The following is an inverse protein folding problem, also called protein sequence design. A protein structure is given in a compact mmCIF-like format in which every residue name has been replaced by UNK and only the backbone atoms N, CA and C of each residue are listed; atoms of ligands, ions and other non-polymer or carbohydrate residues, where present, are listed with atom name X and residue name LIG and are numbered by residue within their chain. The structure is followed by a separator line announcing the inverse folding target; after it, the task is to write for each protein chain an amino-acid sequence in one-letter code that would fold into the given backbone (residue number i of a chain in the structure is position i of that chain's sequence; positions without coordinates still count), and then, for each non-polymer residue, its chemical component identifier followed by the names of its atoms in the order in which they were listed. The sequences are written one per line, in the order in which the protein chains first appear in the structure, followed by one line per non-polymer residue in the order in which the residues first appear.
data_IF_690039753891
#
_entry.id   IF_690039753891
#
_cell.length_a   1.000
_cell.length_b   1.000
_cell.length_c   1.000
_cell.angle_alpha   90.00
_cell.angle_beta   90.00
_cell.angle_gamma   90.00
#
_symmetry.space_group_name_H-M   'P 1'
#
loop_
_entity.id
_entity.type
_entity.pdbx_description
1 polymer ?
#
# COMPACT_ATOMS: atom_id res chain seq x y z
N UNK A 1 -16.21 -0.97 -10.15
CA UNK A 1 -15.12 -0.30 -9.90
C UNK A 1 -14.93 1.28 -10.04
N UNK A 2 -15.69 1.39 -11.36
CA UNK A 2 -16.25 3.13 -12.42
C UNK A 2 -17.66 3.71 -11.77
N UNK A 3 -18.63 2.87 -11.58
CA UNK A 3 -19.63 2.77 -10.42
C UNK A 3 -19.38 3.01 -9.12
N UNK A 4 -18.67 2.19 -8.75
CA UNK A 4 -18.72 2.13 -7.16
C UNK A 4 -17.93 3.30 -6.72
N UNK A 5 -17.15 4.43 -7.26
CA UNK A 5 -16.61 5.39 -7.08
C UNK A 5 -17.55 6.92 -7.61
N UNK A 6 -18.61 6.39 -8.37
CA UNK A 6 -19.46 7.92 -8.70
C UNK A 6 -20.46 7.54 -8.49
N UNK A 7 -21.63 6.06 -8.31
CA UNK A 7 -22.80 6.48 -7.68
C UNK A 7 -23.32 6.99 -6.54
N UNK A 8 -23.93 7.36 -6.18
CA UNK A 8 -24.66 8.68 -5.01
C UNK A 8 -25.55 7.41 -4.60
N UNK A 9 -26.17 6.53 -5.48
CA UNK A 9 -27.02 5.36 -5.24
C UNK A 9 -27.05 3.85 -4.97
N UNK A 10 -26.51 3.32 -3.97
CA UNK A 10 -26.93 1.56 -3.72
C UNK A 10 -25.68 1.02 -4.12
N UNK A 11 -24.57 1.13 -3.89
CA UNK A 11 -23.92 -0.38 -3.75
C UNK A 11 -22.80 0.00 -2.83
N UNK A 12 -22.23 -0.40 -1.43
CA UNK A 12 -21.19 0.56 -0.56
C UNK A 12 -19.77 0.32 -1.21
N UNK A 13 -19.45 1.48 -1.27
CA UNK A 13 -17.91 1.73 -1.85
C UNK A 13 -17.28 1.68 -0.43
N UNK A 14 -16.30 1.18 -0.20
CA UNK A 14 -15.19 1.14 1.19
C UNK A 14 -14.10 1.83 0.24
N UNK A 15 -14.47 3.01 1.14
CA UNK A 15 -13.17 4.17 0.76
C UNK A 15 -11.94 3.71 1.80
N UNK A 16 -12.49 3.66 2.29
CA UNK A 16 -11.74 2.92 3.55
C UNK A 16 -11.39 0.79 3.14
N UNK A 17 -9.87 0.46 2.96
CA UNK A 17 -9.84 -0.92 2.40
C UNK A 17 -9.11 -1.68 3.47
N UNK A 18 -9.47 -2.80 4.19
CA UNK A 18 -8.41 -3.56 4.94
C UNK A 18 -7.20 -3.93 4.24
N UNK A 19 -5.65 -4.18 5.19
CA UNK A 19 -4.52 -4.45 4.95
C UNK A 19 -3.60 -4.98 5.73
N UNK A 20 -2.73 -5.90 5.17
CA UNK A 20 -2.30 -6.96 5.84
C UNK A 20 -0.45 -6.63 5.46
N UNK A 21 0.16 -7.31 6.78
CA UNK A 21 1.29 -7.05 6.70
C UNK A 21 2.03 -8.45 7.21
N UNK A 22 3.22 -9.25 6.89
CA UNK A 22 3.71 -10.62 7.15
C UNK A 22 3.03 -10.76 8.75
N UNK A 23 2.36 -11.00 9.16
CA UNK A 23 2.48 -11.75 10.65
C UNK A 23 3.37 -13.01 10.92
N UNK A 24 3.19 -13.26 12.13
CA UNK A 24 3.98 -14.53 12.15
C UNK A 24 2.98 -15.41 13.47
N UNK A 25 1.72 -15.11 13.66
CA UNK A 25 1.20 -15.39 14.73
C UNK A 25 0.04 -16.35 13.95
N UNK A 26 -0.40 -17.78 14.01
CA UNK A 26 -1.43 -18.36 13.17
C UNK A 26 -2.38 -18.11 13.80
N UNK A 27 -3.30 -17.56 12.95
CA UNK A 27 -4.93 -17.59 12.46
C UNK A 27 -5.39 -16.17 13.32
N UNK A 28 -4.21 -15.18 13.42
CA UNK A 28 -4.48 -13.87 13.80
C UNK A 28 -5.36 -12.79 12.00
N UNK A 29 -4.35 -13.62 11.53
CA UNK A 29 -5.28 -12.81 10.12
C UNK A 29 -6.43 -13.22 9.67
N UNK A 30 -6.98 -14.61 9.80
CA UNK A 30 -7.88 -15.28 9.66
C UNK A 30 -9.21 -14.24 10.49
N UNK A 31 -8.74 -14.16 12.04
CA UNK A 31 -10.13 -13.39 13.01
C UNK A 31 -9.90 -12.30 12.54
N UNK A 32 -8.73 -11.50 12.16
CA UNK A 32 -9.08 -9.69 11.70
C UNK A 32 -10.05 -9.94 10.85
N UNK A 33 -9.66 -10.79 9.43
CA UNK A 33 -10.72 -10.54 8.60
C UNK A 33 -11.94 -11.14 8.88
N UNK A 34 -12.62 -11.96 9.27
CA UNK A 34 -13.33 -11.71 10.11
C UNK A 34 -14.22 -11.00 10.43
N UNK A 35 -13.91 -10.04 11.84
CA UNK A 35 -14.06 -9.14 12.31
C UNK A 35 -14.37 -8.06 11.42
N UNK A 36 -13.57 -7.82 10.18
CA UNK A 36 -13.41 -6.47 9.27
C UNK A 36 -14.67 -6.65 8.32
N UNK A 37 -15.10 -8.39 7.84
CA UNK A 37 -16.20 -8.45 7.18
C UNK A 37 -17.62 -7.96 8.15
N UNK A 38 -17.14 -8.63 9.19
CA UNK A 38 -18.50 -8.55 10.33
C UNK A 38 -18.90 -6.76 10.81
N UNK A 39 -17.65 -5.84 10.80
CA UNK A 39 -17.74 -4.98 10.63
C UNK A 39 -18.42 -3.68 9.49
N UNK A 40 -18.32 -4.31 8.72
CA UNK A 40 -18.55 -3.97 7.11
C UNK A 40 -17.54 -3.84 5.86
N UNK A 41 -16.36 -4.35 6.61
CA UNK A 41 -15.50 -3.94 5.50
C UNK A 41 -15.58 -5.03 3.64
N UNK A 42 -15.28 -4.15 3.20
CA UNK A 42 -15.88 -5.38 1.69
C UNK A 42 -14.45 -5.60 1.16
N UNK A 43 -13.29 -4.65 1.05
CA UNK A 43 -12.32 -4.77 0.34
C UNK A 43 -10.92 -4.83 1.18
N UNK A 44 -10.75 -6.09 0.64
CA UNK A 44 -9.10 -6.92 1.52
C UNK A 44 -7.86 -6.41 0.40
N UNK A 45 -6.83 -6.04 0.84
CA UNK A 45 -5.40 -5.65 0.30
C UNK A 45 -4.68 -6.66 1.04
N UNK A 46 -3.99 -7.70 -0.40
CA UNK A 46 -2.99 -8.75 0.39
C UNK A 46 -1.71 -8.58 -0.77
N UNK A 47 -0.96 -9.32 -0.60
CA UNK A 47 -0.04 -9.58 -1.97
C UNK A 47 0.64 -11.00 -1.07
N UNK A 48 0.90 -11.48 -2.53
CA UNK A 48 1.81 -12.72 -2.53
C UNK A 48 2.86 -12.88 -1.12
N UNK A 49 3.66 -11.75 -1.51
CA UNK A 49 5.13 -11.11 -0.32
C UNK A 49 4.03 -11.71 1.66
N UNK A 50 3.33 -11.19 1.35
CA UNK A 50 2.84 -11.51 2.64
C UNK A 50 2.29 -12.68 3.39
N UNK A 51 2.31 -13.66 2.70
CA UNK A 51 2.57 -15.56 3.03
C UNK A 51 1.35 -15.33 3.79
N UNK A 52 0.19 -14.80 3.83
CA UNK A 52 -1.43 -15.09 4.19
C UNK A 52 -2.71 -15.22 3.69
N UNK A 53 -2.09 -15.20 2.53
CA UNK A 53 -3.33 -15.17 1.40
C UNK A 53 -4.40 -16.85 1.67
N UNK A 54 -3.67 -17.32 2.68
CA UNK A 54 -4.55 -19.04 2.66
C UNK A 54 -5.60 -18.85 3.82
N UNK A 55 -4.76 -17.76 4.82
CA UNK A 55 -5.98 -17.57 6.33
C UNK A 55 -6.37 -16.70 5.51
N UNK A 56 -6.46 -15.88 4.67
CA UNK A 56 -7.39 -14.79 4.31
C UNK A 56 -8.48 -15.61 3.61
N UNK A 57 -8.15 -16.31 3.01
CA UNK A 57 -9.18 -17.40 2.00
C UNK A 57 -9.99 -18.29 2.60
N UNK A 58 -9.06 -18.70 3.64
CA UNK A 58 -10.54 -19.40 4.23
C UNK A 58 -11.30 -18.69 5.71
N UNK A 59 -11.28 -17.30 6.34
CA UNK A 59 -12.07 -16.47 6.43
C UNK A 59 -13.45 -15.74 5.88
N UNK A 60 -12.46 -15.54 4.27
CA UNK A 60 -13.74 -14.92 3.17
C UNK A 60 -14.63 -16.21 3.12
N UNK A 61 -14.30 -17.40 2.97
CA UNK A 61 -15.01 -18.55 2.46
C UNK A 61 -16.31 -18.81 3.41
N UNK A 62 -15.66 -18.70 5.04
CA UNK A 62 -16.14 -18.87 6.31
C UNK A 62 -17.84 -17.67 6.30
N UNK A 63 -17.21 -16.90 5.84
CA UNK A 63 -18.16 -15.19 5.63
C UNK A 63 -19.25 -15.68 4.52
N UNK A 64 -18.79 -16.40 3.64
CA UNK A 64 -19.35 -16.92 2.34
C UNK A 64 -20.53 -17.75 3.01
N UNK A 65 -19.99 -18.91 3.33
CA UNK A 65 -20.86 -19.76 3.61
C UNK A 65 -21.69 -19.64 4.87
N UNK A 66 -21.67 -18.75 5.75
CA UNK A 66 -22.25 -18.52 6.91
C UNK A 66 -23.35 -17.55 6.49
N UNK A 67 -23.32 -17.46 5.00
CA UNK A 67 -24.72 -16.26 4.63
C UNK A 67 -23.86 -14.30 4.95
N UNK A 68 -23.19 -14.29 5.51
CA UNK A 68 -23.20 -13.14 5.81
C UNK A 68 -22.53 -12.19 4.45
N UNK A 69 -21.60 -12.48 3.65
CA UNK A 69 -21.06 -12.19 2.21
C UNK A 69 -21.35 -12.93 0.93
N UNK A 70 -21.52 -12.58 0.11
CA UNK A 70 -21.47 -13.03 -1.07
C UNK A 70 -19.84 -13.12 -1.61
N UNK A 71 -19.57 -13.56 -2.37
CA UNK A 71 -18.63 -13.20 -3.16
C UNK A 71 -17.86 -12.17 -4.20
N UNK A 72 -18.96 -11.47 -4.70
CA UNK A 72 -19.70 -10.30 -5.42
C UNK A 72 -19.34 -9.32 -4.50
N UNK A 73 -19.64 -9.28 -3.34
CA UNK A 73 -19.79 -8.47 -2.14
C UNK A 73 -18.30 -8.40 -1.95
N UNK A 74 -17.20 -8.97 -2.04
CA UNK A 74 -15.60 -8.85 -1.97
C UNK A 74 -14.92 -8.15 -2.68
N UNK A 75 -14.27 -7.34 -2.32
CA UNK A 75 -13.01 -6.48 -3.26
C UNK A 75 -12.18 -7.13 -2.61
N UNK A 76 -11.25 -8.09 -3.49
CA UNK A 76 -9.79 -8.44 -3.01
C UNK A 76 -8.66 -8.46 -4.05
N UNK A 77 -8.00 -7.67 -3.86
CA UNK A 77 -6.17 -6.77 -3.61
C UNK A 77 -5.49 -8.31 -3.74
N UNK A 78 -4.86 -8.77 -4.97
CA UNK A 78 -3.42 -9.20 -4.56
C UNK A 78 -2.36 -8.79 -5.03
N UNK A 79 -0.94 -8.67 -5.33
CA UNK A 79 0.40 -8.28 -5.80
C UNK A 79 1.18 -9.42 -5.96
N UNK A 80 1.64 -9.36 -7.66
CA UNK A 80 2.98 -10.05 -8.09
C UNK A 80 4.07 -9.65 -7.73
N UNK A 81 4.80 -10.24 -6.77
CA UNK A 81 6.16 -9.88 -6.33
C UNK A 81 7.04 -10.05 -6.97
N UNK A 82 8.73 -9.25 -6.71
CA UNK A 82 9.80 -9.25 -7.81
C UNK A 82 10.21 -10.08 -8.35
N UNK A 83 10.20 -11.39 -8.00
CA UNK A 83 11.00 -12.65 -8.41
C UNK A 83 9.52 -13.38 -9.39
N UNK A 84 8.51 -12.91 -9.62
CA UNK A 84 7.54 -13.09 -10.71
C UNK A 84 7.51 -12.07 -11.95
N UNK A 85 8.12 -11.05 -12.22
CA UNK A 85 8.13 -10.09 -13.21
C UNK A 85 8.43 -10.67 -14.37
N UNK A 86 9.52 -11.58 -14.69
CA UNK A 86 8.83 -12.04 -15.70
C UNK A 86 8.07 -12.82 -16.54
N UNK A 87 7.80 -12.09 -17.62
CA UNK A 87 5.63 -12.00 -18.46
C UNK A 87 5.84 -13.67 -18.36
N UNK A 88 6.60 -14.65 -18.17
CA UNK A 88 5.89 -16.13 -18.31
C UNK A 88 5.60 -16.67 -17.15
N UNK A 89 6.01 -15.70 -15.75
CA UNK A 89 5.92 -16.09 -14.38
C UNK A 89 4.96 -15.02 -13.89
N UNK A 90 4.32 -14.03 -14.59
CA UNK A 90 3.28 -14.01 -13.83
C UNK A 90 1.41 -14.29 -13.58
N UNK A 91 1.33 -14.85 -14.44
CA UNK A 91 0.38 -15.40 -14.42
C UNK A 91 0.24 -16.75 -13.37
N UNK A 92 1.93 -17.44 -13.31
CA UNK A 92 1.97 -18.68 -12.15
C UNK A 92 1.66 -17.80 -10.72
N UNK A 93 2.49 -16.73 -10.96
CA UNK A 93 2.45 -16.06 -9.73
C UNK A 93 0.76 -15.75 -9.21
N UNK A 94 -0.31 -15.57 -9.84
CA UNK A 94 -1.59 -15.26 -10.19
C UNK A 94 -2.17 -16.38 -9.26
N UNK A 95 -1.80 -17.33 -10.25
CA UNK A 95 -2.29 -18.94 -10.03
C UNK A 95 -2.13 -19.41 -8.44
N UNK A 96 -1.20 -19.35 -8.07
CA UNK A 96 -0.63 -19.85 -6.46
C UNK A 96 -1.73 -18.40 -5.76
N UNK A 97 -1.42 -17.39 -5.79
CA UNK A 97 -2.43 -16.80 -4.91
C UNK A 97 -3.74 -17.43 -5.02
N UNK A 98 -4.43 -17.32 -5.88
CA UNK A 98 -5.88 -17.89 -6.16
C UNK A 98 -5.93 -20.02 -5.39
N UNK A 99 -5.01 -20.44 -5.73
CA UNK A 99 -5.13 -21.72 -4.85
C UNK A 99 -4.96 -21.21 -4.01
N UNK A 100 -4.31 -20.85 -3.14
CA UNK A 100 -3.87 -20.34 -1.66
C UNK A 100 -5.33 -20.20 -1.11
N UNK A 101 -6.00 -18.78 -1.67
CA UNK A 101 -7.41 -18.47 -1.86
C UNK A 101 -8.80 -18.78 -1.52
N UNK A 102 -8.02 -20.08 -2.38
CA UNK A 102 -9.02 -20.50 -3.20
C UNK A 102 -10.23 -20.08 -3.63
N UNK A 103 -9.93 -18.99 -4.29
CA UNK A 103 -11.02 -18.21 -5.03
C UNK A 103 -10.99 -18.37 -6.85
N UNK A 104 -12.00 -18.16 -7.20
CA UNK A 104 -11.73 -18.13 -8.51
C UNK A 104 -10.84 -17.35 -9.33
N UNK A 105 -11.19 -16.25 -9.38
CA UNK A 105 -10.45 -14.59 -9.42
C UNK A 105 -10.60 -13.53 -7.99
N UNK A 106 -9.19 -12.41 -8.51
CA UNK A 106 -9.11 -11.40 -7.93
C UNK A 106 -9.72 -10.13 -8.53
N UNK A 107 -10.28 -9.45 -7.61
CA UNK A 107 -10.82 -8.26 -8.05
C UNK A 107 -9.89 -7.14 -8.52
N UNK A 108 -8.68 -6.71 -7.87
CA UNK A 108 -7.47 -6.05 -8.72
C UNK A 108 -6.41 -7.01 -8.20
N UNK A 109 -5.26 -6.78 -9.14
CA UNK A 109 -4.13 -7.50 -9.35
C UNK A 109 -3.60 -6.35 -10.18
N UNK A 110 -1.73 -6.27 -8.90
CA UNK A 110 -1.07 -5.06 -8.70
C UNK A 110 0.22 -6.14 -9.28
N UNK A 111 0.81 -5.35 -10.19
CA UNK A 111 2.80 -5.31 -9.74
C UNK A 111 3.17 -4.81 -8.29
N UNK A 112 3.82 -5.37 -6.97
CA UNK A 112 3.74 -5.10 -5.82
C UNK A 112 5.00 -3.73 -6.02
N UNK A 113 5.91 -3.96 -6.62
CA UNK A 113 6.98 -3.26 -6.65
C UNK A 113 7.80 -3.11 -8.14
N UNK A 114 8.34 -2.05 -8.85
CA UNK A 114 8.70 -2.42 -10.34
C UNK A 114 9.99 -2.73 -9.84
N UNK A 115 10.57 -3.52 -9.17
CA UNK A 115 12.15 -3.88 -9.05
C UNK A 115 11.84 -5.62 -9.29
N UNK A 116 12.77 -6.09 -10.42
CA UNK A 116 12.87 -7.33 -10.52
C UNK A 116 13.78 -7.91 -9.82
N UNK A 117 13.19 -9.41 -9.20
CA UNK A 117 15.04 -10.03 -8.60
C UNK A 117 14.90 -11.08 -8.89
N UNK A 118 15.77 -11.81 -8.88
CA UNK A 118 16.27 -13.26 -9.48
C UNK A 118 15.17 -14.18 -9.19
N UNK A 119 14.27 -14.61 -10.27
CA UNK A 119 13.40 -15.88 -10.05
C UNK A 119 13.93 -17.14 -9.29
N UNK A 120 12.88 -17.68 -8.41
CA UNK A 120 13.22 -19.10 -7.76
C UNK A 120 11.85 -18.55 -6.54
N UNK A 121 12.23 -19.69 -5.62
CA UNK A 121 11.10 -19.99 -4.12
C UNK A 121 11.83 -19.13 -3.55
N UNK A 122 13.03 -18.07 -2.96
CA UNK A 122 13.14 -17.44 -2.27
C UNK A 122 12.63 -15.90 -2.52
N UNK A 123 11.97 -15.35 -1.67
CA UNK A 123 11.05 -14.10 -1.47
C UNK A 123 12.21 -13.17 -1.94
N UNK A 124 13.14 -13.29 -0.91
CA UNK A 124 14.47 -12.03 -1.00
C UNK A 124 15.83 -12.96 -1.33
N UNK A 125 15.92 -13.23 -3.31
CA UNK A 125 17.35 -13.71 -3.15
C UNK A 125 18.22 -13.12 -2.98
N UNK A 126 19.41 -13.86 -2.61
CA UNK A 126 20.81 -13.10 -2.02
C UNK A 126 21.80 -13.88 -2.59
N UNK A 127 23.01 -12.94 -2.80
CA UNK A 127 24.07 -13.55 -2.99
C UNK A 127 24.59 -13.73 -1.75
N UNK A 128 26.38 -14.61 -2.27
CA UNK A 128 27.03 -15.02 -1.31
C UNK A 128 27.25 -14.10 -0.08
N UNK A 129 27.66 -12.91 -1.03
CA UNK A 129 27.17 -11.44 0.57
C UNK A 129 26.54 -10.97 1.56
N UNK A 130 25.09 -11.68 0.71
CA UNK A 130 23.85 -11.08 1.83
C UNK A 130 23.11 -10.16 0.86
N UNK A 131 23.51 -9.93 -0.26
CA UNK A 131 23.06 -8.39 -0.80
C UNK A 131 22.35 -9.20 -1.86
N UNK A 132 20.91 -8.21 -2.05
CA UNK A 132 19.79 -8.74 -3.30
C UNK A 132 19.83 -9.08 -4.28
N UNK A 133 19.69 -10.16 -5.24
CA UNK A 133 20.00 -10.16 -6.47
C UNK A 133 18.90 -9.73 -7.12
N UNK A 134 19.58 -8.90 -8.19
CA UNK A 134 18.09 -7.99 -8.79
C UNK A 134 17.93 -8.96 -10.08
N UNK A 135 17.64 -8.71 -11.20
CA UNK A 135 16.74 -9.25 -12.48
C UNK A 135 16.40 -8.15 -13.73
N UNK A 136 17.08 -8.20 -14.86
CA UNK A 136 16.58 -7.23 -15.72
C UNK A 136 15.40 -7.75 -16.68
N UNK A 137 14.17 -6.85 -16.08
CA UNK A 137 13.06 -7.08 -16.96
C UNK A 137 12.54 -6.03 -17.99
N UNK A 138 12.14 -6.04 -19.11
CA UNK A 138 11.57 -5.01 -18.92
C UNK A 138 9.66 -4.99 -18.51
N UNK A 139 9.39 -3.77 -17.85
CA UNK A 139 8.38 -3.61 -17.24
C UNK A 139 6.97 -3.58 -18.29
N UNK A 140 7.11 -3.35 -19.44
CA UNK A 140 5.88 -3.13 -20.63
C UNK A 140 5.73 -4.86 -20.83
N UNK A 141 7.05 -5.86 -20.73
CA UNK A 141 6.53 -6.88 -21.19
C UNK A 141 6.15 -7.45 -20.06
N UNK A 142 6.08 -7.25 -18.74
CA UNK A 142 5.29 -7.90 -17.64
C UNK A 142 4.02 -7.08 -17.48
N UNK A 143 3.55 -6.10 -18.17
CA UNK A 143 2.26 -5.68 -17.96
C UNK A 143 1.64 -6.44 -19.33
N UNK A 144 1.93 -6.68 -20.12
CA UNK A 144 0.84 -7.25 -21.60
C UNK A 144 1.14 -8.77 -20.70
N UNK A 145 1.42 -9.24 -19.83
CA UNK A 145 0.97 -10.31 -18.71
C UNK A 145 0.26 -10.24 -17.90
N UNK A 146 0.20 -9.03 -17.63
CA UNK A 146 -1.04 -8.66 -16.73
C UNK A 146 -2.36 -8.58 -17.18
N UNK A 147 -2.02 -8.19 -18.49
CA UNK A 147 -3.02 -8.02 -19.64
C UNK A 147 -4.34 -9.14 -19.73
N UNK A 148 -2.78 -10.56 -20.21
CA UNK A 148 -3.42 -11.73 -20.21
C UNK A 148 -3.98 -12.28 -19.09
N UNK A 149 -3.64 -11.81 -17.89
CA UNK A 149 -3.89 -12.67 -16.12
C UNK A 149 -5.86 -11.72 -16.33
N UNK A 150 -5.83 -10.57 -16.94
CA UNK A 150 -6.95 -10.24 -16.72
C UNK A 150 -8.23 -10.46 -18.53
N UNK A 151 -7.49 -11.37 -19.56
CA UNK A 151 -8.21 -11.42 -20.59
C UNK A 151 -8.72 -12.95 -19.89
N UNK A 152 -8.00 -13.88 -19.23
CA UNK A 152 -8.20 -14.77 -18.76
C UNK A 152 -9.49 -14.90 -17.75
N UNK A 153 -9.59 -13.92 -17.22
CA UNK A 153 -11.02 -13.42 -15.70
C UNK A 153 -10.20 -13.65 -14.68
N UNK A 154 -9.06 -14.12 -14.44
CA UNK A 154 -8.88 -14.58 -12.97
C UNK A 154 -8.24 -13.34 -12.49
N UNK A 155 -7.69 -11.96 -13.16
CA UNK A 155 -8.10 -11.13 -12.59
C UNK A 155 -9.11 -9.81 -13.08
N UNK A 156 -10.05 -9.27 -12.40
CA UNK A 156 -11.08 -8.16 -13.31
C UNK A 156 -10.82 -7.30 -13.58
N UNK A 157 -9.26 -6.78 -12.56
CA UNK A 157 -8.55 -5.25 -13.23
C UNK A 157 -7.18 -5.41 -12.40
N UNK A 158 -6.42 -4.54 -13.46
CA UNK A 158 -4.96 -4.55 -12.95
C UNK A 158 -4.71 -3.01 -12.79
N UNK A 159 -3.32 -2.89 -11.84
CA UNK A 159 -2.74 -1.73 -11.44
C UNK A 159 -1.31 -1.70 -11.01
N UNK A 160 -0.80 -0.71 -10.62
CA UNK A 160 0.65 -0.52 -10.38
C UNK A 160 0.62 -0.03 -8.82
N UNK A 161 2.08 -0.10 -8.71
CA UNK A 161 2.63 -0.23 -7.26
C UNK A 161 3.52 1.54 -7.69
N UNK A 162 3.39 2.65 -6.73
CA UNK A 162 4.69 3.61 -7.12
C UNK A 162 5.29 4.28 -7.77
N UNK A 163 4.34 4.42 -8.95
CA UNK A 163 4.81 4.86 -10.41
C UNK A 163 5.28 6.63 -10.31
N UNK A 164 6.27 6.31 -10.62
CA UNK A 164 7.29 7.80 -10.47
C UNK A 164 6.81 8.13 -11.94
N UNK A 165 7.20 9.65 -12.52
CA UNK A 165 7.22 10.41 -13.84
C UNK A 165 7.31 9.07 -15.18
N UNK A 166 8.61 9.05 -14.87
CA UNK A 166 9.25 8.16 -16.01
C UNK A 166 8.41 6.47 -15.91
N UNK A 167 8.29 6.03 -14.70
CA UNK A 167 7.24 4.63 -14.99
C UNK A 167 6.40 4.94 -15.29
N UNK A 168 5.36 5.75 -15.25
CA UNK A 168 4.03 6.28 -15.07
C UNK A 168 3.83 6.42 -17.36
N UNK A 169 4.85 7.52 -17.76
CA UNK A 169 4.95 7.52 -19.00
C UNK A 169 5.25 6.34 -19.92
N UNK A 170 5.83 5.64 -19.50
CA UNK A 170 7.14 4.00 -20.12
C UNK A 170 5.74 3.44 -20.01
N UNK A 171 4.68 2.91 -19.19
CA UNK A 171 3.42 2.39 -19.41
C UNK A 171 2.00 2.86 -19.87
N UNK A 172 2.00 4.27 -19.82
CA UNK A 172 0.56 4.79 -20.50
C UNK A 172 1.16 4.92 -21.97
N UNK A 173 2.24 5.34 -21.93
CA UNK A 173 2.57 5.34 -23.50
C UNK A 173 3.00 4.65 -24.26
N UNK A 174 3.27 3.15 -23.66
CA UNK A 174 3.59 2.14 -24.29
C UNK A 174 2.68 1.44 -25.34
N UNK A 175 3.24 1.15 -26.87
CA UNK A 175 2.98 1.08 -28.15
C UNK A 175 1.73 -0.47 -28.10
N UNK A 176 0.62 0.03 -28.40
CA UNK A 176 -0.43 -1.44 -28.05
C UNK A 176 -1.17 -1.42 -26.77
N UNK A 177 -0.68 -0.50 -25.88
CA UNK A 177 -1.33 -0.34 -24.46
C UNK A 177 -2.67 -1.13 -24.53
N UNK A 178 -2.66 -2.43 -24.13
CA UNK A 178 -4.85 -2.87 -23.94
C UNK A 178 -5.48 -2.16 -23.12
N UNK A 179 -4.92 -2.24 -21.71
CA UNK A 179 -5.66 -1.85 -20.60
C UNK A 179 -4.71 -0.89 -19.89
N UNK A 180 -5.51 0.31 -19.68
CA UNK A 180 -4.74 1.56 -18.65
C UNK A 180 -4.71 0.70 -17.17
N UNK A 181 -3.84 1.19 -15.91
CA UNK A 181 -3.52 0.94 -14.87
C UNK A 181 -5.01 1.18 -13.83
N UNK A 182 -5.66 0.41 -13.67
CA UNK A 182 -6.90 1.48 -12.89
C UNK A 182 -6.35 1.92 -11.71
N UNK A 183 -5.52 1.58 -11.46
CA UNK A 183 -5.17 1.69 -9.52
C UNK A 183 -3.26 2.22 -9.92
N UNK A 184 -2.99 3.38 -8.70
CA UNK A 184 -1.99 3.51 -8.64
C UNK A 184 -2.04 3.55 -6.79
N UNK A 185 -0.90 2.37 -5.99
CA UNK A 185 -1.14 2.29 -4.90
C UNK A 185 0.25 2.51 -4.44
N UNK A 186 0.27 3.84 -3.16
CA UNK A 186 1.57 4.35 -3.05
C UNK A 186 1.66 4.86 -1.29
N UNK A 187 2.49 5.12 -0.73
CA UNK A 187 2.76 5.81 0.34
C UNK A 187 1.95 7.00 0.22
N UNK A 188 0.94 7.10 1.28
CA UNK A 188 0.75 8.49 1.13
C UNK A 188 -0.30 8.39 2.69
N UNK A 189 0.15 9.52 3.11
CA UNK A 189 -0.18 10.06 4.32
C UNK A 189 -0.23 11.48 4.64
N UNK A 190 -0.63 12.12 5.94
CA UNK A 190 -0.66 14.08 5.95
C UNK A 190 0.79 14.38 5.83
N UNK A 191 1.79 13.47 6.40
CA UNK A 191 3.25 13.88 6.06
C UNK A 191 3.96 13.53 4.39
N UNK A 192 3.44 12.66 3.71
CA UNK A 192 3.74 12.83 2.26
C UNK A 192 2.41 12.08 1.64
N UNK A 193 1.30 13.71 1.32
CA UNK A 193 0.52 14.01 0.76
C UNK A 193 0.19 12.85 -0.53
N UNK A 194 1.70 13.43 -1.47
CA UNK A 194 1.43 13.21 -2.58
C UNK A 194 0.29 14.00 -3.44
N UNK A 195 0.66 15.00 -3.71
CA UNK A 195 -0.81 16.00 -4.16
C UNK A 195 -0.03 16.15 -5.74
N UNK A 196 0.75 15.95 -6.05
CA UNK A 196 1.18 16.49 -7.46
C UNK A 196 0.61 14.96 -8.27
N UNK A 197 1.06 13.74 -7.53
CA UNK A 197 0.89 12.39 -7.76
C UNK A 197 -0.57 12.39 -8.30
N UNK A 198 -1.24 12.46 -7.18
CA UNK A 198 -2.83 12.79 -7.21
C UNK A 198 -3.52 13.68 -7.95
N UNK A 199 -3.53 14.70 -8.50
CA UNK A 199 -3.55 15.31 -9.38
C UNK A 199 -3.14 14.75 -11.21
N UNK A 200 -2.19 14.25 -11.28
CA UNK A 200 -1.63 13.50 -12.39
C UNK A 200 -2.58 12.42 -12.70
N UNK A 201 -2.79 11.35 -11.22
CA UNK A 201 -3.50 9.99 -11.55
C UNK A 201 -5.28 10.28 -11.55
N UNK A 202 -5.40 11.74 -10.93
CA UNK A 202 -6.88 11.98 -11.39
C UNK A 202 -7.01 12.67 -13.18
N UNK A 203 -5.69 12.91 -13.89
CA UNK A 203 -6.23 13.49 -15.17
C UNK A 203 -6.20 12.30 -15.95
N UNK A 204 -5.09 10.87 -15.77
CA UNK A 204 -5.59 10.14 -16.37
C UNK A 204 -6.53 9.07 -15.88
N UNK A 205 -7.37 9.12 -15.01
CA UNK A 205 -8.46 8.79 -14.29
C UNK A 205 -8.00 7.40 -13.53
N UNK A 206 -6.98 7.32 -12.97
CA UNK A 206 -5.99 6.37 -12.05
C UNK A 206 -6.53 6.97 -10.67
N UNK A 207 -7.15 5.68 -10.30
CA UNK A 207 -7.27 5.98 -8.63
C UNK A 207 -5.89 5.57 -7.80
N UNK A 208 -6.17 6.70 -6.99
CA UNK A 208 -5.14 6.70 -6.09
C UNK A 208 -5.03 6.07 -4.68
N UNK A 209 -4.42 4.73 -4.33
CA UNK A 209 -4.74 4.10 -3.16
C UNK A 209 -3.50 4.57 -2.38
N UNK A 210 -3.81 4.55 -0.81
CA UNK A 210 -3.02 4.99 -0.23
C UNK A 210 -2.43 3.78 0.94
N UNK A 211 -1.14 3.17 0.81
CA UNK A 211 -0.96 2.56 1.91
C UNK A 211 -0.32 3.55 2.99
N UNK A 212 -0.50 2.78 3.77
CA UNK A 212 0.64 3.90 5.57
C UNK A 212 -0.33 4.86 5.74
N UNK A 213 -1.96 4.89 5.23
CA UNK A 213 -2.34 6.12 5.86
C UNK A 213 -2.42 6.82 6.95
N UNK A 214 -1.52 5.88 7.94
CA UNK A 214 -1.49 5.82 9.79
C UNK A 214 -0.09 6.29 10.09
N UNK A 215 0.57 6.67 8.97
CA UNK A 215 1.91 7.00 9.22
C UNK A 215 2.73 5.51 9.41
N UNK A 216 3.08 4.54 9.08
CA UNK A 216 3.89 2.99 9.38
C UNK A 216 3.83 2.71 10.95
N UNK A 217 3.68 3.34 11.71
CA UNK A 217 4.07 3.41 13.51
C UNK A 217 4.14 1.63 13.65
N UNK A 218 5.18 0.75 13.60
CA UNK A 218 5.40 -0.37 14.31
C UNK A 218 5.60 -0.12 15.77
N UNK A 219 4.54 0.87 16.97
CA UNK A 219 4.78 0.62 17.89
C UNK A 219 5.66 1.45 18.94
N UNK A 220 5.93 2.56 18.60
CA UNK A 220 6.85 3.32 18.78
C UNK A 220 5.55 4.71 18.82
N UNK A 221 5.76 4.77 20.10
CA UNK A 221 5.18 6.16 20.64
C UNK A 221 5.68 7.09 20.10
N UNK A 222 4.14 8.23 19.71
CA UNK A 222 4.51 9.51 18.70
C UNK A 222 5.40 10.15 19.95
N UNK A 223 6.69 10.68 19.74
CA UNK A 223 7.11 11.59 20.06
C UNK A 223 6.68 13.24 20.72
N UNK A 224 6.57 13.39 21.72
CA UNK A 224 5.36 14.95 21.54
C UNK A 224 6.31 15.76 21.45
N UNK A 225 6.24 16.08 19.70
CA UNK A 225 6.56 17.17 18.96
C UNK A 225 5.60 17.58 18.50
N UNK A 226 4.35 18.35 18.46
CA UNK A 226 3.55 18.63 18.24
C UNK A 226 3.40 18.41 16.77
N UNK A 227 3.08 17.69 16.29
CA UNK A 227 2.39 17.72 14.76
C UNK A 227 0.66 18.56 14.63
N UNK A 228 0.68 19.20 13.49
CA UNK A 228 -0.46 19.78 12.88
C UNK A 228 -2.13 18.68 13.04
N UNK A 229 -1.39 17.54 13.36
CA UNK A 229 -3.02 16.09 13.32
C UNK A 229 -2.97 16.28 14.75
N UNK A 230 -2.53 16.19 15.77
CA UNK A 230 -2.85 16.95 17.08
C UNK A 230 -3.41 17.93 18.01
N UNK A 231 -3.23 18.85 16.97
CA UNK A 231 -4.05 19.56 17.06
C UNK A 231 -5.30 20.24 16.65
N UNK A 232 -5.77 19.47 15.54
CA UNK A 232 -7.05 19.30 14.88
C UNK A 232 -7.50 17.82 15.76
N UNK A 233 -7.13 17.25 16.28
CA UNK A 233 -7.88 15.91 17.29
C UNK A 233 -8.94 16.67 18.07
N UNK A 234 -7.89 17.43 19.11
CA UNK A 234 -8.58 18.17 20.05
C UNK A 234 -9.83 18.70 19.78
N UNK A 235 -9.94 19.33 18.12
CA UNK A 235 -10.78 20.37 17.82
C UNK A 235 -12.10 19.26 17.39
N UNK A 236 -12.14 18.19 17.21
CA UNK A 236 -13.02 16.81 16.63
C UNK A 236 -13.68 16.00 17.63
N UNK A 237 -12.92 15.74 19.05
CA UNK A 237 -13.37 14.45 19.38
C UNK A 237 -13.05 13.20 18.79
N UNK A 238 -12.12 13.29 17.56
CA UNK A 238 -11.93 12.47 16.54
C UNK A 238 -10.55 11.42 16.64
N UNK A 239 -10.26 10.46 16.92
CA UNK A 239 -8.75 9.84 17.03
C UNK A 239 -8.35 10.14 15.60
N UNK A 240 -7.23 10.15 16.22
CA UNK A 240 -5.63 10.48 15.05
C UNK A 240 -6.03 10.00 13.87
N UNK A 241 -6.00 8.43 14.11
CA UNK A 241 -6.50 7.45 13.08
C UNK A 241 -7.46 8.09 11.91
N UNK A 242 -8.84 8.46 12.25
CA UNK A 242 -9.67 8.62 11.43
C UNK A 242 -9.58 9.68 11.09
N UNK A 243 -8.78 11.01 11.32
CA UNK A 243 -8.61 11.98 11.06
C UNK A 243 -7.49 12.02 9.71
N UNK A 244 -6.64 11.21 9.81
CA UNK A 244 -5.80 10.48 8.90
C UNK A 244 -6.46 9.86 7.68
N UNK A 245 -7.50 9.08 7.63
CA UNK A 245 -7.91 8.09 6.69
C UNK A 245 -8.86 9.32 6.50
N UNK A 246 -9.85 9.95 6.76
CA UNK A 246 -11.11 10.97 6.19
C UNK A 246 -10.17 11.84 5.75
N UNK A 247 -8.86 12.05 6.10
CA UNK A 247 -8.38 13.03 4.97
C UNK A 247 -8.26 12.72 3.64
N UNK A 248 -7.44 11.28 3.35
CA UNK A 248 -7.75 10.90 2.31
C UNK A 248 -8.94 10.33 1.42
N UNK A 249 -10.09 10.19 2.21
CA UNK A 249 -11.42 10.45 1.84
C UNK A 249 -11.56 11.51 0.90
N UNK A 250 -11.72 12.36 1.83
CA UNK A 250 -11.71 14.18 1.09
C UNK A 250 -10.78 14.28 -0.16
N UNK A 251 -10.06 13.73 -0.38
CA UNK A 251 -8.98 14.18 -1.35
C UNK A 251 -9.46 13.05 -2.54
N UNK A 252 -10.91 12.03 -2.44
CA UNK A 252 -10.75 10.95 -3.43
C UNK A 252 -9.66 10.29 -3.45
N UNK A 253 -8.76 9.90 -2.23
CA UNK A 253 -8.08 9.36 -2.53
C UNK A 253 -8.52 7.69 -1.56
N UNK A 254 -8.59 6.40 -2.03
CA UNK A 254 -9.07 5.25 -1.44
C UNK A 254 -7.60 5.01 -0.28
N UNK A 255 -8.08 4.18 1.34
CA UNK A 255 -7.27 4.32 2.18
C UNK A 255 -7.07 2.86 2.88
N UNK A 256 -6.00 2.35 2.79
CA UNK A 256 -5.74 1.02 3.70
C UNK A 256 -5.41 1.43 5.01
N UNK A 257 -6.18 0.88 5.58
CA UNK A 257 -6.22 0.50 6.78
C UNK A 257 -5.53 -0.67 8.18
N UNK A 258 -4.17 -1.12 8.70
CA UNK A 258 -4.21 -2.29 9.14
C UNK A 258 -4.60 -2.25 10.64
N UNK A 259 -5.02 -3.45 10.81
CA UNK A 259 -5.34 -3.33 12.59
C UNK A 259 -5.17 -5.62 12.89
N UNK A 260 -4.89 -5.84 13.82
CA UNK A 260 -5.40 -7.11 14.48
C UNK A 260 -5.99 -6.88 15.84
N UNK A 261 -6.77 -5.35 16.19
CA UNK A 261 -7.10 -5.02 17.24
C UNK A 261 -8.79 -4.90 17.14
N UNK A 262 -9.39 -5.40 17.87
CA UNK A 262 -11.28 -5.30 16.71
C UNK A 262 -11.56 -3.63 17.30
N UNK A 263 -11.24 -2.90 18.47
CA UNK A 263 -11.88 -1.54 18.66
C UNK A 263 -11.62 -1.01 17.26
N UNK A 264 -10.13 -0.91 16.91
CA UNK A 264 -9.19 -0.50 15.80
C UNK A 264 -10.07 -0.07 14.89
N UNK A 265 -10.12 -1.61 14.50
CA UNK A 265 -10.80 -2.14 13.06
C UNK A 265 -12.27 -1.32 13.26
N UNK A 266 -13.00 -1.66 14.20
CA UNK A 266 -14.57 -0.73 14.25
C UNK A 266 -13.92 1.17 14.23
N UNK A 267 -13.27 1.27 14.70
CA UNK A 267 -13.19 2.52 14.69
C UNK A 267 -12.53 3.10 13.28
N UNK A 268 -11.40 2.45 12.59
CA UNK A 268 -11.08 2.99 11.00
C UNK A 268 -12.24 2.88 10.62
N UNK A 269 -12.92 1.97 10.58
CA UNK A 269 -14.53 1.90 9.52
C UNK A 269 -15.67 2.95 9.45
N UNK A 270 -15.23 3.43 10.75
CA UNK A 270 -16.34 4.57 10.82
C UNK A 270 -15.98 5.87 10.80
N UNK A 271 -14.92 6.44 9.52
CA UNK A 271 -14.90 7.52 8.66
C UNK A 271 -15.87 8.10 8.35
N UNK A 272 -16.49 6.87 7.71
CA UNK A 272 -17.88 8.11 7.07
C UNK A 272 -19.13 8.24 7.52
N UNK A 273 -19.09 8.29 8.86
CA UNK A 273 -20.31 9.04 9.48
C UNK A 273 -21.46 8.34 9.09
N UNK A 274 -22.53 8.47 10.09
CA UNK A 274 -23.51 7.85 9.93
C UNK A 274 -24.76 8.70 9.25
N UNK A 275 -25.31 7.96 7.76
CA UNK A 275 -26.51 8.99 7.46
C UNK A 275 -27.31 8.49 8.79
N UNK A 276 -28.22 9.55 9.62
CA UNK A 276 -29.20 9.09 10.79
C UNK A 276 -30.39 8.56 10.09
N UNK A 277 -30.59 7.31 10.66
CA UNK A 277 -31.90 6.27 10.03
C UNK A 277 -32.39 5.45 11.47
N UNK A 278 -33.15 6.37 12.37
CA UNK A 278 -34.01 4.98 13.53
C UNK A 278 -32.79 4.47 14.69
N UNK A 279 -33.33 4.97 16.01
CA UNK A 279 -33.33 4.72 16.55
C UNK A 279 -32.31 3.25 17.30
N UNK A 280 -31.11 4.13 18.29
CA UNK A 280 -30.74 3.63 19.17
C UNK A 280 -29.31 2.77 18.57
N UNK A 281 -28.31 3.36 18.50
CA UNK A 281 -26.81 3.11 18.76
C UNK A 281 -25.57 4.19 18.53
N UNK A 282 -24.65 4.56 19.43
CA UNK A 282 -24.18 5.59 19.77
C UNK A 282 -23.73 6.69 18.25
N UNK A 283 -23.93 7.77 18.27
CA UNK A 283 -23.63 9.10 17.38
C UNK A 283 -21.91 8.70 17.34
N UNK A 284 -21.60 8.69 16.28
CA UNK A 284 -20.53 8.55 15.33
C UNK A 284 -19.95 9.94 15.62
N UNK A 285 -18.93 10.87 16.22
CA UNK A 285 -18.01 12.32 16.21
C UNK A 285 -18.60 12.87 14.43
N UNK A 286 -19.14 13.81 14.64
CA UNK A 286 -20.04 14.86 13.90
C UNK A 286 -18.26 15.52 13.56
N UNK A 287 -17.75 14.76 11.58
CA UNK A 287 -16.61 14.97 12.01
C UNK A 287 -16.89 16.42 10.64
N UNK A 288 -15.73 17.52 10.52
CA UNK A 288 -16.19 18.23 10.13
C UNK A 288 -16.13 18.22 8.56
N UNK A 289 -16.75 19.31 7.42
CA UNK A 289 -16.84 19.21 6.21
C UNK A 289 -15.80 18.98 5.07
N UNK A 290 -14.61 19.71 5.82
CA UNK A 290 -13.25 19.73 5.03
C UNK A 290 -12.06 19.70 6.11
N UNK A 291 -10.93 18.98 5.88
CA UNK A 291 -9.69 19.19 7.08
C UNK A 291 -8.71 19.41 5.86
N UNK A 292 -8.61 20.91 6.17
CA UNK A 292 -7.07 21.57 5.31
C UNK A 292 -5.87 21.13 6.59
N UNK A 293 -4.97 19.47 6.73
CA UNK A 293 -4.41 19.73 6.92
C UNK A 293 -2.92 20.40 6.41
N UNK A 294 -2.39 21.31 6.96
CA UNK A 294 -1.56 22.27 6.25
C UNK A 294 -0.06 21.17 6.41
N UNK A 295 -0.09 21.65 5.11
CA UNK A 295 1.72 20.56 4.49
C UNK A 295 2.61 20.90 5.62
N UNK A 296 2.96 19.87 6.34
CA UNK A 296 4.53 18.99 7.11
C UNK A 296 5.63 19.65 6.43
N UNK A 297 6.15 20.49 6.39
CA UNK A 297 7.77 20.39 6.05
C UNK A 297 8.62 18.98 6.17
N UNK A 298 8.84 18.35 7.13
CA UNK A 298 8.94 16.93 7.67
C UNK A 298 9.17 14.97 6.88
N UNK A 299 9.85 15.36 6.43
CA UNK A 299 9.77 14.10 5.55
C UNK A 299 10.42 12.89 6.21
N UNK A 300 9.04 12.32 7.45
CA UNK A 300 9.08 10.65 8.03
C UNK A 300 9.17 9.94 7.02
N UNK A 301 9.98 9.11 6.40
CA UNK A 301 10.11 8.08 6.14
C UNK A 301 8.71 6.97 6.69
N UNK A 302 8.50 6.09 6.74
CA UNK A 302 7.75 5.25 7.67
C UNK A 302 7.83 3.92 6.71
N UNK A 303 8.70 2.88 7.71
CA UNK A 303 8.99 1.86 7.48
C UNK A 303 9.07 1.30 6.01
N UNK A 304 9.50 1.77 4.83
CA UNK A 304 10.05 0.66 4.30
C UNK A 304 11.44 0.11 3.94
N UNK A 305 11.46 -1.00 4.51
CA UNK A 305 12.50 -2.32 4.28
C UNK A 305 12.98 -1.68 2.54
N UNK A 306 13.25 -0.53 1.71
CA UNK A 306 13.56 -0.24 0.93
C UNK A 306 14.42 0.50 0.51
N UNK A 307 15.16 0.35 1.47
CA UNK A 307 16.79 1.18 1.92
C UNK A 307 18.14 0.72 0.63
N UNK A 308 17.63 -1.09 1.01
CA UNK A 308 18.27 -2.00 -0.34
C UNK A 308 17.79 -1.42 -2.12
N UNK A 309 16.92 -1.40 -2.23
CA UNK A 309 16.17 -1.01 -3.24
C UNK A 309 16.41 0.09 -3.96
N UNK A 310 16.58 1.40 -2.75
CA UNK A 310 17.19 2.25 -4.04
C UNK A 310 18.61 2.70 -4.94
N UNK A 311 19.00 1.60 -4.68
CA UNK A 311 20.40 1.55 -5.58
C UNK A 311 19.96 1.18 -7.06
N UNK A 312 18.97 0.46 -7.21
CA UNK A 312 18.67 -0.25 -8.48
C UNK A 312 17.72 0.76 -9.41
N UNK A 313 18.36 0.84 -10.70
CA UNK A 313 17.95 1.78 -12.05
C UNK A 313 16.42 1.79 -12.14
N UNK A 314 15.67 1.01 -11.52
CA UNK A 314 14.52 1.19 -11.28
C UNK A 314 13.32 1.45 -9.72
N UNK A 315 14.70 1.87 -8.80
CA UNK A 315 14.13 2.51 -7.95
C UNK A 315 13.10 3.68 -8.19
N UNK A 316 11.44 3.67 -7.34
CA UNK A 316 11.18 4.48 -7.24
C UNK A 316 11.51 5.97 -7.21
N UNK A 317 12.50 6.13 -5.84
CA UNK A 317 13.09 7.23 -5.11
C UNK A 317 14.24 7.61 -5.61
N UNK A 318 15.00 8.25 -6.85
CA UNK A 318 16.02 9.27 -6.76
C UNK A 318 15.96 10.15 -5.71
N UNK A 319 16.89 10.35 -4.55
CA UNK A 319 16.67 11.79 -3.90
C UNK A 319 17.41 12.24 -4.30
N UNK A 320 17.25 13.87 -4.97
CA UNK A 320 17.90 14.40 -4.75
C UNK A 320 19.35 14.67 -3.77
N UNK A 321 20.75 15.12 -3.83
CA UNK A 321 21.62 15.09 -2.82
C UNK A 321 20.74 16.31 -1.45
N UNK A 322 20.30 16.19 -0.30
CA UNK A 322 19.94 17.54 0.45
C UNK A 322 20.85 18.41 0.83
N UNK A 323 20.38 19.56 0.53
CA UNK A 323 20.75 20.87 0.68
C UNK A 323 21.47 20.81 1.73
N UNK A 324 23.14 21.29 1.89
CA UNK A 324 24.13 21.08 2.84
C UNK A 324 23.68 21.76 3.81
N UNK A 325 23.25 20.94 5.05
CA UNK A 325 22.80 21.22 5.93
C UNK A 325 24.32 21.79 7.05
N UNK A 326 24.56 22.51 7.75
CA UNK A 326 25.90 22.99 8.18
C UNK A 326 25.15 22.49 9.80
N UNK A 327 26.02 21.15 9.52
CA UNK A 327 25.98 20.21 11.36
C UNK A 327 27.21 20.40 11.20
N UNK A 328 27.77 21.29 12.59
CA UNK A 328 28.88 21.27 13.24
C UNK A 328 29.47 19.90 13.63
N UNK A 329 30.48 19.14 13.53
CA UNK A 329 31.05 17.87 14.24
C UNK A 329 30.74 16.46 14.29
N UNK A 330 31.39 15.88 13.58
CA UNK A 330 31.15 14.14 13.19
C UNK A 330 31.62 13.96 12.32
N UNK A 331 32.94 14.04 11.55
CA UNK A 331 33.48 13.65 10.70
C UNK A 331 33.00 12.32 9.69
N UNK A 332 32.45 13.00 9.14
CA UNK A 332 32.05 11.65 7.76
C UNK A 332 32.89 12.35 6.35
N UNK A 333 33.91 11.26 6.03
CA UNK A 333 34.78 12.05 4.78
C UNK A 333 33.80 11.71 3.38
N UNK A 334 33.50 12.29 2.70
CA UNK A 334 33.07 12.18 1.46
C UNK A 334 34.06 11.81 0.07
N UNK A 335 34.22 10.41 -0.31
CA UNK A 335 35.22 10.38 -1.43
C UNK A 335 34.14 10.44 -3.25
N UNK A 336 35.41 10.86 -4.30
CA UNK A 336 34.68 10.63 -4.80
C UNK A 336 35.32 9.64 -5.92
N UNK A 337 34.59 8.97 -6.78
CA UNK A 337 35.14 7.95 -7.31
C UNK A 337 35.74 8.40 -9.62
N UNK A 338 36.71 8.23 -9.71
CA UNK A 338 37.24 8.61 -10.88
C UNK A 338 35.84 8.89 -12.02
N UNK A 339 35.08 8.90 -12.25
CA UNK A 339 33.64 8.89 -12.47
C UNK A 339 33.05 10.14 -12.06
N UNK A 340 33.63 10.75 -11.22
CA UNK A 340 33.01 12.16 -10.54
C UNK A 340 31.38 11.31 -9.42
N UNK A 341 31.04 10.45 -9.47
CA UNK A 341 30.09 10.34 -8.63
C UNK A 341 30.48 10.31 -6.79
N UNK A 342 29.74 10.54 -5.89
CA UNK A 342 29.58 10.35 -4.66
C UNK A 342 29.28 9.55 -3.84
N UNK A 343 30.52 8.47 -3.64
CA UNK A 343 29.73 7.68 -2.30
C UNK A 343 30.21 7.98 -0.91
N UNK A 344 29.26 7.00 -0.06
CA UNK A 344 29.44 7.43 1.65
C UNK A 344 29.97 5.33 2.02
N UNK A 345 31.63 5.81 1.96
CA UNK A 345 32.04 4.65 2.81
C UNK A 345 31.48 4.80 4.64
N UNK A 346 30.17 3.34 4.94
CA UNK A 346 30.02 3.12 6.13
C UNK A 346 31.02 2.73 6.83
N UNK A 347 31.70 3.72 7.85
CA UNK A 347 32.30 2.54 8.73
C UNK A 347 31.29 1.50 9.90
N UNK A 348 31.39 0.24 10.15
CA UNK A 348 30.36 -0.75 11.03
C UNK A 348 31.03 -0.16 11.91
N UNK A 349 30.29 0.35 13.17
CA UNK A 349 30.49 0.40 14.65
C UNK A 349 29.89 -0.87 15.07
N UNK A 350 30.92 -1.96 15.41
CA UNK A 350 30.77 -3.07 16.23
C UNK A 350 30.14 -2.96 17.58
N UNK A 351 29.08 -3.59 17.69
CA UNK A 351 28.13 -3.77 19.09
C UNK A 351 29.26 -3.72 20.18
N UNK A 352 29.50 -2.43 21.11
CA UNK A 352 30.50 -2.48 22.20
C UNK A 352 28.76 -2.68 23.39
N UNK A 353 28.84 -3.76 23.82
CA UNK A 353 28.38 -4.14 25.08
C UNK A 353 28.69 -2.97 26.10
N UNK A 354 28.14 -2.63 27.27
CA UNK A 354 28.86 -2.74 28.56
C UNK A 354 27.73 -1.05 29.18
N UNK A 355 27.81 -0.86 30.81
CA UNK A 355 27.74 -2.34 31.44
C UNK A 355 26.37 -2.24 32.67
#
# INVERSE_FOLDING_TARGET
WWVMLRTSARALSPRVAFTWTRLLNPGEVQEAVMRAIDVGYRHFDSAYLYLNEEEIGRAIRKKIADGSVKREDIFYTSKVWGTFLRPELVRTSLEISLRKLQLSYVDLYLIHIPIPLKPGEELFPKDEHGELIFHTVDLCATWEAMDKCKDSGLAKSIGVPNFNRKQRERILDKPGLKYKPVCNQVECHPYLNQSKLLGFCKSQDIVLTAYAALGSNSGKECSPGGSSTQCHCCKAQANPAQVALRYQLQRGVGALAKSFNEERIRENFQVHGRAVGGRGLMEAPRLPPVWVIGEAPKVYLGQAHLLAYAMHASAVFNYPPPPPICCREGTRKWERNPEGQLWVSVLFFRPTVWP
#
